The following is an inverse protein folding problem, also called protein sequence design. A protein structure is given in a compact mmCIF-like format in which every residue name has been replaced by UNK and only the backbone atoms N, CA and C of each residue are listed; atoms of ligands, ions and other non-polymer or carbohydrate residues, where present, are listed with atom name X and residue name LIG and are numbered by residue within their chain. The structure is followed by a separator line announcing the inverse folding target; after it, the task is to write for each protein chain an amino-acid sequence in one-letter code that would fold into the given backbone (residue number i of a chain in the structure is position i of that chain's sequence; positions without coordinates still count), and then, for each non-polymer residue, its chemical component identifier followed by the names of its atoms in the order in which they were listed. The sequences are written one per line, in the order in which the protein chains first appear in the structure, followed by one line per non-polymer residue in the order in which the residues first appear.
data_IF_911133671783
#
_entry.id   IF_911133671783
#
_cell.length_a   1.000
_cell.length_b   1.000
_cell.length_c   1.000
_cell.angle_alpha   90.00
_cell.angle_beta   90.00
_cell.angle_gamma   90.00
#
_symmetry.space_group_name_H-M   'P 1'
#
loop_
_entity.id
_entity.type
_entity.pdbx_description
1 polymer ?
#
# COMPACT_ATOMS: atom_id res chain seq x y z
N UNK A 1 13.02 13.23 20.11
CA UNK A 1 13.31 13.04 18.44
C UNK A 1 12.25 13.10 17.72
N UNK A 2 11.65 13.93 16.52
CA UNK A 2 10.30 13.67 16.49
C UNK A 2 10.13 12.52 15.35
N UNK A 3 9.20 12.03 15.24
CA UNK A 3 9.20 10.89 14.34
C UNK A 3 8.53 11.12 13.29
N UNK A 4 9.06 11.00 12.14
CA UNK A 4 8.03 11.34 10.51
C UNK A 4 7.82 9.59 9.84
N UNK A 5 6.72 10.23 9.13
CA UNK A 5 6.52 9.33 8.10
C UNK A 5 7.85 8.94 7.13
N UNK A 6 8.03 7.32 6.71
CA UNK A 6 9.03 7.14 6.51
C UNK A 6 9.25 7.64 4.10
N UNK A 7 7.74 7.19 4.61
CA UNK A 7 7.47 7.47 3.19
C UNK A 7 6.85 8.57 2.81
N UNK A 8 6.89 9.36 1.26
CA UNK A 8 6.32 10.31 1.08
C UNK A 8 5.29 9.74 -0.19
N UNK A 9 6.20 9.33 -0.55
CA UNK A 9 5.21 8.52 -1.84
C UNK A 9 4.74 7.20 -1.80
N UNK A 10 3.61 6.89 -2.22
CA UNK A 10 3.03 5.58 -1.90
C UNK A 10 1.93 5.18 -3.56
N UNK A 11 2.12 4.07 -3.44
CA UNK A 11 0.80 3.88 -4.64
C UNK A 11 0.37 2.29 -4.59
N UNK A 12 -0.93 2.37 -4.55
CA UNK A 12 -2.17 1.14 -4.21
C UNK A 12 -1.99 0.31 -5.42
N UNK A 13 -2.37 -0.70 -5.38
CA UNK A 13 -2.82 -2.12 -6.71
C UNK A 13 -3.23 -2.96 -5.92
N UNK A 14 -3.82 -3.48 -6.68
CA UNK A 14 -4.83 -4.49 -6.72
C UNK A 14 -5.22 -5.10 -7.99
N UNK A 15 -5.43 -6.35 -8.26
CA UNK A 15 -5.61 -7.43 -9.49
C UNK A 15 -7.26 -7.96 -8.56
N UNK A 16 -7.46 -8.16 -7.53
CA UNK A 16 -8.58 -8.41 -6.99
C UNK A 16 -10.12 -8.04 -7.04
N UNK A 17 -11.03 -9.16 -7.62
CA UNK A 17 -12.09 -8.30 -8.17
C UNK A 17 -13.39 -8.28 -6.56
N UNK A 18 -12.60 -8.31 -5.27
CA UNK A 18 -12.94 -8.66 -4.07
C UNK A 18 -13.79 -7.02 -3.93
N UNK A 19 -14.98 -7.17 -3.46
CA UNK A 19 -16.02 -5.76 -3.57
C UNK A 19 -15.44 -4.90 -2.22
N UNK A 20 -14.48 -5.05 -1.10
CA UNK A 20 -13.76 -4.53 -0.48
C UNK A 20 -13.03 -3.66 -0.92
N UNK A 21 -12.26 -4.22 -2.12
CA UNK A 21 -11.22 -3.41 -2.51
C UNK A 21 -11.20 -1.82 -2.26
N UNK A 22 -12.28 -1.23 -3.04
CA UNK A 22 -12.62 0.12 -3.57
C UNK A 22 -12.42 0.57 -1.64
N UNK A 23 -13.82 0.59 -1.28
CA UNK A 23 -13.20 0.87 0.49
C UNK A 23 -12.35 0.80 1.39
N UNK A 24 -11.16 -0.13 1.03
CA UNK A 24 -10.28 -0.29 1.94
C UNK A 24 -9.03 0.66 1.39
N UNK A 25 -9.22 0.75 -0.12
CA UNK A 25 -8.20 1.45 -0.84
C UNK A 25 -8.24 2.75 -0.78
N UNK A 26 -9.72 3.35 -0.05
CA UNK A 26 -10.21 4.36 0.13
C UNK A 26 -9.84 5.24 2.21
N UNK A 27 -9.71 3.97 2.54
CA UNK A 27 -9.54 3.75 4.03
C UNK A 27 -7.67 4.75 4.08
N UNK A 28 -7.06 3.43 3.44
CA UNK A 28 -5.59 3.96 3.05
C UNK A 28 -5.16 5.15 2.71
N UNK A 29 -6.39 5.43 1.70
CA UNK A 29 -5.89 7.37 1.10
C UNK A 29 -5.82 8.11 2.14
N UNK A 30 -7.29 7.69 3.34
CA UNK A 30 -7.57 8.84 4.16
C UNK A 30 -6.40 8.56 5.37
N UNK A 31 -6.16 7.42 5.77
CA UNK A 31 -4.78 7.34 6.77
C UNK A 31 -3.67 7.92 6.72
N UNK A 32 -3.21 7.68 5.33
CA UNK A 32 -1.78 7.95 5.11
C UNK A 32 -1.66 10.07 4.63
N UNK A 33 -3.31 10.16 3.73
CA UNK A 33 -2.79 11.36 3.54
C UNK A 33 -2.79 12.42 4.62
N UNK A 34 -3.47 12.18 5.91
CA UNK A 34 -3.13 12.81 6.55
C UNK A 34 -1.83 13.07 7.22
N UNK A 35 -0.55 11.80 7.06
CA UNK A 35 0.63 12.24 7.56
C UNK A 35 0.99 12.71 6.51
N UNK A 36 0.64 13.66 5.18
CA UNK A 36 1.35 14.06 4.10
C UNK A 36 1.82 13.31 2.82
N UNK A 37 1.59 12.32 3.27
CA UNK A 37 2.08 11.36 2.02
C UNK A 37 1.31 11.81 0.64
N UNK A 38 1.93 11.50 -0.30
CA UNK A 38 0.83 11.52 -1.72
C UNK A 38 0.66 9.85 -2.06
N UNK A 39 -0.91 9.94 -2.18
CA UNK A 39 -1.13 8.92 -2.41
C UNK A 39 -1.30 8.20 -3.82
N UNK A 40 -0.93 7.50 -4.35
CA UNK A 40 -1.36 6.93 -6.07
C UNK A 40 -1.98 5.96 -5.99
N UNK A 41 -2.49 5.44 -7.35
CA UNK A 41 -3.19 3.92 -7.60
C UNK A 41 -2.63 4.07 -9.15
N UNK A 42 -2.52 2.33 -9.32
CA UNK A 42 -1.75 2.03 -10.76
C UNK A 42 -2.91 1.56 -11.38
N UNK A 43 -2.74 0.91 -12.67
CA UNK A 43 -3.46 0.45 -13.77
C UNK A 43 -4.87 -0.52 -13.29
N UNK A 44 -4.15 -1.46 -12.49
CA UNK A 44 -5.03 -2.46 -12.21
C UNK A 44 -6.57 -1.86 -11.17
N UNK A 45 -6.18 -0.31 -10.43
CA UNK A 45 -7.62 -0.20 -9.88
C UNK A 45 -8.50 1.06 -11.12
N UNK A 46 -7.88 1.21 -12.12
CA UNK A 46 -8.82 1.43 -13.53
C UNK A 46 -10.29 1.98 -13.30
N UNK A 47 -10.74 0.68 -12.85
CA UNK A 47 -12.14 0.29 -12.60
C UNK A 47 -12.95 1.27 -11.40
N UNK A 48 -11.77 1.66 -10.71
CA UNK A 48 -12.55 2.35 -9.30
C UNK A 48 -11.90 3.35 -9.22
N UNK A 49 -11.02 4.00 -10.31
CA UNK A 49 -10.54 5.43 -10.46
C UNK A 49 -11.35 6.34 -10.09
N UNK A 50 -12.84 6.35 -10.28
CA UNK A 50 -13.54 7.26 -10.28
C UNK A 50 -14.13 7.68 -8.72
N UNK A 51 -13.88 6.98 -8.23
CA UNK A 51 -14.54 6.47 -6.80
C UNK A 51 -13.39 6.31 -5.56
N UNK A 52 -12.24 6.47 -6.41
CA UNK A 52 -10.77 6.91 -5.19
C UNK A 52 -10.31 8.38 -5.36
N UNK A 53 -9.90 8.48 -4.26
CA UNK A 53 -9.36 10.15 -4.57
C UNK A 53 -8.02 10.48 -4.74
N UNK A 54 -7.25 8.97 -5.13
CA UNK A 54 -5.73 9.09 -5.07
C UNK A 54 -5.71 8.96 -7.11
N UNK A 55 -4.79 9.40 -6.90
CA UNK A 55 -4.36 9.91 -8.49
C UNK A 55 -3.83 8.64 -9.10
N UNK A 56 -3.88 8.80 -10.24
CA UNK A 56 -3.81 7.32 -10.97
C UNK A 56 -2.44 7.54 -11.55
N UNK A 57 -1.44 6.79 -11.86
CA UNK A 57 0.00 6.51 -12.53
C UNK A 57 0.73 5.64 -12.69
N UNK A 58 1.27 5.66 -14.08
CA UNK A 58 1.30 4.45 -14.89
C UNK A 58 2.86 3.40 -13.54
N UNK A 59 2.78 1.97 -14.20
CA UNK A 59 3.71 1.62 -13.74
C UNK A 59 5.00 2.11 -13.94
N UNK A 60 5.59 3.00 -14.27
CA UNK A 60 6.75 3.52 -15.07
C UNK A 60 7.19 4.44 -13.70
N UNK A 61 6.03 5.31 -13.71
CA UNK A 61 5.84 6.37 -12.77
C UNK A 61 5.90 5.97 -11.53
N UNK A 62 5.63 4.96 -10.74
CA UNK A 62 5.60 4.34 -9.50
C UNK A 62 6.88 3.80 -8.84
N UNK A 63 7.47 3.13 -10.16
CA UNK A 63 9.07 2.49 -9.82
C UNK A 63 9.83 3.20 -9.89
N UNK A 64 9.97 4.54 -10.73
CA UNK A 64 10.72 5.68 -10.33
C UNK A 64 10.51 7.00 -9.20
N UNK A 65 9.00 6.90 -8.95
CA UNK A 65 8.96 7.51 -7.65
C UNK A 65 8.34 7.49 -6.48
N UNK A 66 7.48 6.37 -6.55
CA UNK A 66 7.03 5.85 -5.50
C UNK A 66 8.22 4.86 -4.37
N UNK A 67 7.69 4.84 -3.15
CA UNK A 67 8.77 4.10 -2.17
C UNK A 67 8.47 3.36 -1.58
N UNK A 68 6.56 2.85 -1.46
CA UNK A 68 6.14 1.74 -1.31
C UNK A 68 4.80 1.41 -2.24
N UNK A 69 4.64 0.27 -2.35
CA UNK A 69 3.36 -0.50 -2.51
C UNK A 69 2.57 -1.11 -1.80
N UNK A 70 1.17 -0.64 -1.76
CA UNK A 70 0.09 -1.42 -0.64
C UNK A 70 -0.45 -2.35 -2.24
N UNK A 71 -0.43 -3.30 -1.87
CA UNK A 71 -1.42 -4.89 -2.39
C UNK A 71 -2.76 -5.06 -1.44
N UNK A 72 -3.72 -4.72 -2.27
CA UNK A 72 -4.95 -4.96 -1.69
C UNK A 72 -5.26 -6.39 -2.26
N UNK A 73 -5.81 -7.30 -1.11
CA UNK A 73 -6.59 -8.54 -2.11
C UNK A 73 -6.09 -9.72 -1.23
N UNK A 74 -5.87 -11.04 -1.97
CA UNK A 74 -5.93 -12.33 -0.97
C UNK A 74 -4.43 -12.35 -1.59
N UNK A 75 -4.21 -13.52 -1.37
CA UNK A 75 -2.75 -14.02 -1.64
C UNK A 75 -2.17 -14.14 -2.67
N UNK A 76 -2.87 -14.19 -3.88
CA UNK A 76 -2.48 -13.99 -5.29
C UNK A 76 -2.27 -12.56 -5.66
N UNK A 77 -2.87 -11.76 -5.38
CA UNK A 77 -3.02 -10.41 -5.37
C UNK A 77 -1.46 -9.78 -5.15
N UNK A 78 -1.55 -10.51 -3.93
CA UNK A 78 -0.17 -9.86 -3.37
C UNK A 78 0.76 -10.60 -3.66
N UNK A 79 1.01 -11.83 -4.10
CA UNK A 79 2.28 -12.07 -4.82
C UNK A 79 2.30 -11.90 -6.46
N UNK A 80 1.27 -11.48 -6.98
CA UNK A 80 1.36 -10.54 -8.25
C UNK A 80 1.90 -9.51 -8.13
N UNK A 81 1.44 -8.59 -7.24
CA UNK A 81 2.09 -7.25 -6.80
C UNK A 81 3.76 -7.62 -6.73
N UNK A 82 4.21 -8.28 -6.11
CA UNK A 82 5.34 -8.94 -5.53
C UNK A 82 6.21 -9.04 -7.06
N UNK A 83 5.44 -9.68 -7.90
CA UNK A 83 6.38 -9.65 -8.80
C UNK A 83 6.38 -8.42 -9.62
N UNK A 84 5.45 -7.47 -9.98
CA UNK A 84 5.61 -6.70 -10.91
C UNK A 84 6.36 -5.62 -9.84
N UNK A 85 6.09 -5.07 -8.67
CA UNK A 85 6.89 -4.09 -8.05
C UNK A 85 7.86 -4.70 -7.56
N UNK A 86 8.07 -5.74 -7.17
CA UNK A 86 8.96 -6.21 -5.59
C UNK A 86 10.80 -6.55 -6.30
N UNK A 87 10.08 -7.11 -7.68
CA UNK A 87 11.28 -7.60 -8.22
C UNK A 87 12.22 -6.33 -8.79
N UNK A 88 11.66 -5.13 -8.70
CA UNK A 88 12.16 -3.59 -8.97
C UNK A 88 12.94 -3.32 -8.03
N UNK A 89 12.08 -3.67 -7.05
CA UNK A 89 12.99 -2.88 -5.51
C UNK A 89 12.40 -2.28 -4.58
N UNK A 90 11.10 -2.27 -4.84
CA UNK A 90 9.70 -1.51 -4.38
C UNK A 90 9.24 -1.99 -3.44
N UNK A 91 9.09 -2.35 -1.90
CA UNK A 91 8.55 -3.01 -0.79
C UNK A 91 7.05 -3.18 -1.05
N UNK A 92 6.43 -4.19 -0.93
CA UNK A 92 5.21 -4.64 -0.85
C UNK A 92 4.87 -4.70 0.50
N UNK A 93 3.67 -3.96 0.65
CA UNK A 93 2.97 -4.38 1.83
C UNK A 93 1.38 -4.82 1.65
N UNK A 94 0.76 -5.87 2.02
CA UNK A 94 -0.25 -6.62 1.52
C UNK A 94 -1.30 -6.37 2.95
N UNK A 95 -2.31 -6.02 2.17
CA UNK A 95 -3.44 -5.64 3.06
C UNK A 95 -4.55 -7.35 2.52
N UNK A 96 -4.74 -8.24 3.57
CA UNK A 96 -5.12 -9.47 2.95
C UNK A 96 -6.41 -9.36 3.51
N UNK A 97 -7.35 -10.06 2.29
CA UNK A 97 -8.64 -9.56 2.61
C UNK A 97 -9.26 -10.82 3.04
N UNK A 98 -8.53 -12.18 2.98
CA UNK A 98 -8.95 -13.20 3.14
C UNK A 98 -7.75 -13.74 4.34
N UNK A 99 -7.37 -15.12 4.46
CA UNK A 99 -5.90 -15.23 5.16
C UNK A 99 -4.98 -14.76 5.26
N UNK A 100 -4.30 -14.55 6.64
CA UNK A 100 -2.89 -13.99 6.56
C UNK A 100 -2.08 -14.93 5.93
N UNK A 101 -1.75 -14.72 5.11
CA UNK A 101 -0.52 -15.67 4.33
C UNK A 101 0.87 -15.36 4.96
N UNK A 102 1.08 -14.30 4.79
CA UNK A 102 2.32 -13.85 4.80
C UNK A 102 2.79 -12.81 6.24
N UNK A 103 3.78 -13.15 6.53
CA UNK A 103 4.16 -12.23 8.06
C UNK A 103 3.92 -10.86 7.83
N UNK A 104 4.27 -9.77 7.07
CA UNK A 104 3.77 -8.43 6.55
C UNK A 104 2.39 -8.04 5.99
N UNK A 105 1.33 -8.92 6.38
CA UNK A 105 0.30 -8.50 5.57
C UNK A 105 -0.56 -7.96 6.88
N UNK A 106 -1.38 -7.42 6.40
CA UNK A 106 -2.44 -6.64 7.55
C UNK A 106 -3.78 -6.97 7.28
N UNK A 107 -4.48 -7.40 8.31
CA UNK A 107 -5.89 -7.60 7.96
C UNK A 107 -6.64 -6.27 8.02
N UNK A 108 -7.60 -6.23 7.37
CA UNK A 108 -8.32 -5.19 7.48
C UNK A 108 -9.07 -4.55 8.52
N UNK A 109 -9.75 -5.54 9.71
CA UNK A 109 -9.74 -4.86 10.73
C UNK A 109 -8.65 -3.84 11.64
N UNK A 110 -7.31 -4.56 11.64
CA UNK A 110 -6.12 -3.81 12.24
C UNK A 110 -5.84 -2.55 11.34
N UNK A 111 -6.05 -2.20 10.27
CA UNK A 111 -5.36 -1.27 8.79
C UNK A 111 -5.00 0.04 9.99
N UNK A 112 -5.68 1.01 10.52
CA UNK A 112 -4.69 1.91 10.76
C UNK A 112 -3.98 1.59 11.88
N UNK A 113 -4.23 0.94 12.78
CA UNK A 113 -3.29 0.71 13.78
C UNK A 113 -1.63 0.16 13.34
N UNK A 114 -2.22 -0.77 12.13
CA UNK A 114 -1.02 -1.41 11.70
C UNK A 114 -0.24 -1.15 10.56
N UNK A 115 -0.94 -0.14 9.85
CA UNK A 115 -0.25 0.58 8.72
C UNK A 115 0.28 1.95 9.13
N UNK A 116 -0.13 2.39 10.46
CA UNK A 116 0.58 3.83 11.18
C UNK A 116 1.66 3.25 11.67
N UNK A 117 1.52 2.15 12.45
CA UNK A 117 3.18 1.60 13.18
C UNK A 117 3.75 1.36 11.95
N UNK A 118 3.66 0.17 10.78
CA UNK A 118 5.08 -0.28 10.31
C UNK A 118 5.48 1.21 9.46
N UNK A 119 4.55 2.04 9.00
CA UNK A 119 5.25 3.59 8.66
C UNK A 119 5.84 4.00 9.63
N UNK A 120 5.47 4.41 10.38
CA UNK A 120 6.35 4.91 11.80
C UNK A 120 7.69 4.32 11.94
N UNK A 121 7.51 2.91 11.58
CA UNK A 121 8.94 2.10 11.87
C UNK A 121 9.77 2.00 11.30
N UNK A 122 9.21 2.97 9.85
CA UNK A 122 10.33 2.89 9.05
C UNK A 122 11.23 4.17 8.91
N UNK A 123 10.65 5.35 9.59
CA UNK A 123 11.24 6.39 10.01
C UNK A 123 12.25 6.17 11.11
N UNK A 124 11.89 5.18 12.36
CA UNK A 124 13.18 5.21 13.16
C UNK A 124 14.00 4.37 13.36
N UNK A 125 15.79 4.32 13.65
CA UNK A 125 16.95 3.95 12.91
C UNK A 125 16.47 2.00 13.57
N UNK A 126 16.97 1.58 12.91
CA UNK A 126 16.48 -0.36 13.13
C UNK A 126 16.98 -0.42 14.26
N UNK A 127 16.40 -1.45 15.28
CA UNK A 127 17.03 -1.63 16.37
C UNK A 127 18.02 -2.87 16.06
N UNK A 128 17.96 -3.34 14.85
CA UNK A 128 18.96 -4.60 14.53
C UNK A 128 20.21 -4.14 13.91
N UNK A 129 20.26 -2.95 13.74
CA UNK A 129 21.38 -2.23 13.31
C UNK A 129 22.19 -1.82 14.20
#
# INVERSE_FOLDING_TARGET
MVKKFKFSKIAISSTSKDKRVGLIASQVYEILQSKECKIFHDDTLNKLSKSLNSEYRNKKYILNNCELIIAIGGDGTILNCSRRYGSQGLPILGINLGKLGFLSDIAPKDLTNDLLGICLLYTSPSPRD
#
